data_IF_802979641417
#
_entry.id   IF_802979641417
#
_cell.length_a   1.000
_cell.length_b   1.000
_cell.length_c   1.000
_cell.angle_alpha   90.00
_cell.angle_beta   90.00
_cell.angle_gamma   90.00
#
_symmetry.space_group_name_H-M   'P 1'
#
loop_
_entity.id
_entity.type
_entity.pdbx_description
1 polymer ?
#
# COMPACT_ATOMS: atom_id res chain seq x y z
N UNK A 1 23.31 5.67 -22.81
CA UNK A 1 22.91 4.53 -21.72
C UNK A 1 23.43 4.60 -20.10
N UNK A 2 24.94 4.71 -19.91
CA UNK A 2 25.40 4.65 -18.85
C UNK A 2 25.24 6.23 -17.75
N UNK A 3 25.10 7.02 -18.83
CA UNK A 3 25.52 8.76 -18.51
C UNK A 3 24.36 9.20 -17.50
N UNK A 4 23.01 8.50 -18.13
CA UNK A 4 21.65 8.99 -17.35
C UNK A 4 21.59 8.49 -16.11
N UNK A 5 22.37 7.14 -15.76
CA UNK A 5 21.88 6.02 -14.19
C UNK A 5 22.76 6.66 -13.39
N UNK A 6 23.49 7.43 -13.66
CA UNK A 6 24.64 8.21 -12.76
C UNK A 6 24.76 9.67 -12.20
N UNK A 7 23.53 10.37 -12.85
CA UNK A 7 23.40 11.63 -12.27
C UNK A 7 21.68 11.67 -12.05
N UNK A 8 22.27 12.10 -10.05
CA UNK A 8 20.64 12.14 -9.53
C UNK A 8 20.12 12.87 -10.37
N UNK A 9 20.36 14.79 -10.70
CA UNK A 9 19.23 15.79 -11.13
C UNK A 9 18.42 15.68 -12.53
N UNK A 10 19.21 14.30 -13.51
CA UNK A 10 18.53 13.70 -14.91
C UNK A 10 17.60 12.91 -13.89
N UNK A 11 17.44 11.74 -13.41
CA UNK A 11 16.98 11.06 -12.64
C UNK A 11 15.40 11.52 -12.16
N UNK A 12 15.50 12.27 -11.30
CA UNK A 12 14.71 13.49 -11.16
C UNK A 12 14.06 14.01 -12.20
N UNK A 13 14.18 15.05 -12.86
CA UNK A 13 13.74 15.76 -14.30
C UNK A 13 13.28 14.47 -14.94
N UNK A 14 13.25 13.56 -15.05
CA UNK A 14 12.90 12.19 -16.01
C UNK A 14 11.62 11.97 -15.12
N UNK A 15 11.92 11.50 -14.25
CA UNK A 15 10.73 10.93 -13.23
C UNK A 15 9.85 11.91 -12.81
N UNK A 16 10.16 13.27 -13.15
CA UNK A 16 9.52 14.24 -12.55
C UNK A 16 8.26 14.78 -14.03
N UNK A 17 9.54 14.39 -15.45
CA UNK A 17 8.54 14.34 -16.60
C UNK A 17 7.23 13.30 -16.99
N UNK A 18 7.52 12.37 -16.82
CA UNK A 18 6.60 11.05 -16.62
C UNK A 18 5.48 11.57 -15.95
N UNK A 19 5.83 11.62 -14.94
CA UNK A 19 4.56 11.46 -13.94
C UNK A 19 3.53 13.00 -14.09
N UNK A 20 3.84 14.08 -14.36
CA UNK A 20 3.41 15.07 -16.02
C UNK A 20 2.00 14.41 -16.75
N UNK A 21 3.18 13.83 -17.74
CA UNK A 21 2.84 12.73 -18.76
C UNK A 21 1.15 11.86 -18.39
N UNK A 22 1.64 11.28 -17.52
CA UNK A 22 0.63 11.00 -16.27
C UNK A 22 -0.28 11.35 -16.35
N UNK A 23 -0.18 12.83 -15.92
CA UNK A 23 -1.69 13.07 -14.92
C UNK A 23 -1.91 14.14 -16.64
N UNK A 24 -1.71 13.99 -17.81
CA UNK A 24 -1.73 14.63 -18.66
C UNK A 24 -2.72 13.50 -19.57
N UNK A 25 -2.78 12.43 -18.87
CA UNK A 25 -3.33 11.39 -19.72
C UNK A 25 -2.75 10.90 -20.80
N UNK A 26 -1.33 11.30 -21.14
CA UNK A 26 -0.03 10.53 -22.28
C UNK A 26 -0.31 9.96 -22.48
N UNK A 27 -0.74 8.92 -23.40
CA UNK A 27 -0.49 7.66 -23.37
C UNK A 27 -0.11 6.67 -22.07
N UNK A 28 -1.10 6.85 -21.43
CA UNK A 28 -0.81 6.09 -19.86
C UNK A 28 -0.03 4.69 -19.70
N UNK A 29 -0.53 3.73 -20.63
CA UNK A 29 0.08 2.27 -20.29
C UNK A 29 1.59 2.23 -20.50
N UNK A 30 2.14 3.06 -21.72
CA UNK A 30 3.37 3.12 -21.99
C UNK A 30 4.31 3.74 -21.11
N UNK A 31 2.98 4.89 -20.44
CA UNK A 31 4.83 5.38 -19.46
C UNK A 31 4.72 5.02 -18.01
N UNK A 32 3.21 4.59 -17.47
CA UNK A 32 3.78 3.46 -16.44
C UNK A 32 4.33 2.50 -16.99
N UNK A 33 4.61 1.94 -18.26
CA UNK A 33 5.76 0.62 -18.21
C UNK A 33 7.21 1.67 -18.50
N UNK A 34 7.38 2.14 -18.99
CA UNK A 34 8.44 3.09 -18.42
C UNK A 34 9.02 3.76 -17.05
N UNK A 35 7.72 4.19 -16.63
CA UNK A 35 7.75 4.37 -15.13
C UNK A 35 8.58 3.29 -14.38
N UNK A 36 8.34 1.85 -14.30
CA UNK A 36 8.30 0.93 -13.91
C UNK A 36 9.91 0.78 -14.03
N UNK A 37 10.36 0.76 -15.15
CA UNK A 37 11.71 0.33 -15.82
C UNK A 37 12.74 1.50 -14.77
N UNK A 38 12.15 2.45 -14.35
CA UNK A 38 13.45 3.98 -14.41
C UNK A 38 13.48 3.72 -12.82
N UNK A 39 11.93 3.21 -12.13
CA UNK A 39 12.40 3.53 -10.39
C UNK A 39 12.69 2.24 -9.88
N UNK A 40 13.20 1.12 -10.96
CA UNK A 40 14.01 0.29 -10.46
C UNK A 40 15.28 0.57 -10.21
N UNK A 41 15.73 1.81 -10.63
CA UNK A 41 17.36 1.73 -10.49
C UNK A 41 17.26 3.55 -10.52
N UNK A 42 16.62 3.72 -9.54
CA UNK A 42 16.60 4.82 -8.66
C UNK A 42 16.34 5.39 -7.24
N UNK A 43 17.07 5.29 -6.59
CA UNK A 43 17.53 5.52 -4.73
C UNK A 43 15.78 6.20 -4.40
N UNK A 44 15.17 5.48 -3.88
CA UNK A 44 13.94 6.05 -3.12
C UNK A 44 13.47 7.08 -2.34
N UNK A 45 14.69 7.19 -1.71
CA UNK A 45 14.76 9.40 -1.35
C UNK A 45 14.48 10.24 -2.58
N UNK A 46 15.02 9.81 -3.54
CA UNK A 46 14.98 10.54 -4.77
C UNK A 46 13.60 10.58 -5.24
N UNK A 47 13.20 9.34 -5.55
CA UNK A 47 11.80 9.37 -5.74
C UNK A 47 10.83 10.44 -4.40
N UNK A 48 10.60 10.26 -3.12
CA UNK A 48 10.59 11.09 -2.18
C UNK A 48 10.72 12.92 -2.84
N UNK A 49 12.08 13.08 -3.36
CA UNK A 49 12.23 14.17 -3.22
C UNK A 49 11.75 14.56 -4.45
N UNK A 50 11.24 14.19 -5.49
CA UNK A 50 10.53 14.49 -7.09
C UNK A 50 9.32 14.91 -6.25
N UNK A 51 8.43 13.80 -5.56
CA UNK A 51 7.14 14.38 -5.22
C UNK A 51 6.77 15.56 -4.63
N UNK A 52 7.57 15.58 -3.56
CA UNK A 52 8.00 16.68 -3.12
C UNK A 52 7.96 18.01 -3.94
N UNK A 53 8.74 18.13 -5.15
CA UNK A 53 9.11 19.41 -5.86
C UNK A 53 7.45 19.25 -6.66
N UNK A 54 7.08 18.05 -6.98
CA UNK A 54 5.45 18.68 -7.75
C UNK A 54 4.86 19.04 -6.91
N UNK A 55 4.45 18.65 -5.31
CA UNK A 55 3.51 19.33 -4.32
C UNK A 55 3.90 20.55 -4.19
N UNK A 56 4.81 21.06 -4.20
CA UNK A 56 5.43 22.29 -4.04
C UNK A 56 5.36 23.53 -5.40
N UNK A 57 5.20 22.71 -6.65
CA UNK A 57 4.81 23.17 -7.87
C UNK A 57 4.05 23.04 -7.98
N UNK A 58 2.48 23.06 -7.26
CA UNK A 58 1.19 23.14 -7.75
C UNK A 58 0.43 21.84 -8.10
N UNK A 59 0.85 20.56 -8.04
CA UNK A 59 0.43 19.56 -8.99
C UNK A 59 -0.48 19.25 -7.30
N UNK A 60 -1.72 18.71 -7.47
CA UNK A 60 -3.10 18.16 -6.50
C UNK A 60 -2.52 17.01 -5.67
N UNK A 61 -2.13 16.65 -4.70
CA UNK A 61 -1.78 15.60 -3.71
C UNK A 61 -2.70 14.31 -4.39
N UNK A 62 -3.52 14.38 -4.36
CA UNK A 62 -4.71 13.09 -5.29
C UNK A 62 -4.33 12.94 -6.43
N UNK A 63 -3.30 13.40 -7.19
CA UNK A 63 -2.37 13.36 -8.43
C UNK A 63 -1.21 12.46 -7.99
N UNK A 64 -0.62 13.15 -6.77
CA UNK A 64 0.87 12.13 -6.46
C UNK A 64 0.46 10.78 -5.95
N UNK A 65 -1.21 10.94 -5.18
CA UNK A 65 -1.57 9.74 -4.63
C UNK A 65 -1.35 8.45 -6.09
N UNK A 66 -2.28 8.82 -6.60
CA UNK A 66 -2.20 8.20 -7.94
C UNK A 66 -0.53 7.44 -8.56
N UNK A 67 0.28 7.95 -8.52
CA UNK A 67 1.31 7.94 -8.73
C UNK A 67 1.89 6.96 -7.74
N UNK A 68 1.76 6.43 -6.28
CA UNK A 68 1.93 6.29 -5.19
C UNK A 68 1.47 4.47 -5.54
N UNK A 69 0.43 4.21 -6.11
CA UNK A 69 0.06 3.05 -6.87
C UNK A 69 0.76 1.97 -7.55
N UNK A 70 1.18 2.91 -8.42
CA UNK A 70 2.45 2.59 -9.90
C UNK A 70 3.85 1.92 -8.79
N UNK A 71 4.19 2.86 -7.84
CA UNK A 71 5.18 2.76 -7.18
C UNK A 71 5.52 1.62 -6.22
N UNK A 72 4.34 1.31 -5.83
CA UNK A 72 4.61 0.15 -4.64
C UNK A 72 4.85 -1.24 -5.70
N UNK A 73 3.64 -0.94 -6.65
CA UNK A 73 3.69 -2.12 -7.85
C UNK A 73 5.48 -2.40 -8.22
N UNK A 74 6.47 -1.20 -8.44
CA UNK A 74 8.01 -1.49 -8.74
C UNK A 74 8.66 -1.68 -7.86
N UNK A 75 8.53 -0.98 -6.72
CA UNK A 75 9.21 -1.07 -5.13
C UNK A 75 9.57 -2.17 -4.53
N UNK A 76 8.75 -3.08 -4.75
CA UNK A 76 7.90 -4.51 -4.08
C UNK A 76 9.02 -5.02 -5.02
N UNK A 77 10.01 -5.55 -3.80
CA UNK A 77 11.35 -6.18 -4.51
C UNK A 77 12.61 -5.51 -4.57
N UNK A 78 12.61 -4.17 -4.96
CA UNK A 78 13.81 -3.54 -5.53
C UNK A 78 14.01 -2.42 -4.80
N UNK A 79 13.49 -2.22 -3.52
CA UNK A 79 14.46 -1.25 -2.92
C UNK A 79 15.71 -1.81 -2.28
N UNK A 80 16.66 -0.61 -2.64
CA UNK A 80 18.33 -1.15 -2.13
C UNK A 80 18.09 -0.83 -0.05
N UNK A 81 18.21 -2.23 0.37
CA UNK A 81 18.19 -1.99 1.89
C UNK A 81 19.53 -1.85 2.70
N UNK A 82 20.81 -1.93 1.54
CA UNK A 82 22.11 -2.12 1.90
C UNK A 82 22.36 -1.34 2.62
N UNK A 83 21.89 0.39 3.17
CA UNK A 83 22.18 0.94 3.69
C UNK A 83 21.42 1.32 5.16
N UNK A 84 20.53 -0.02 4.99
CA UNK A 84 19.96 -0.30 6.41
C UNK A 84 20.24 -0.26 7.51
N UNK A 85 20.32 0.34 9.06
CA UNK A 85 20.81 0.09 10.11
C UNK A 85 19.92 -1.17 10.90
N UNK A 86 20.81 -1.55 11.79
CA UNK A 86 20.21 -2.53 12.67
C UNK A 86 19.67 -1.84 13.70
N UNK A 87 18.06 -2.22 13.76
CA UNK A 87 17.08 -1.99 14.56
C UNK A 87 17.11 -2.56 15.82
N UNK A 88 17.23 -2.00 17.29
CA UNK A 88 17.99 -2.68 18.49
C UNK A 88 16.29 -3.37 18.90
N UNK A 89 16.08 -3.68 19.88
CA UNK A 89 14.69 -4.66 20.17
C UNK A 89 14.27 -2.88 21.27
N UNK A 90 12.88 -3.30 21.19
CA UNK A 90 12.60 -1.99 22.08
C UNK A 90 12.24 -0.57 21.56
N UNK A 91 12.95 -0.36 20.06
CA UNK A 91 13.34 0.88 19.26
C UNK A 91 12.11 0.71 18.64
N UNK A 92 11.45 2.26 18.28
CA UNK A 92 9.81 2.53 17.91
C UNK A 92 9.41 1.75 16.76
N UNK A 93 10.71 1.36 16.06
CA UNK A 93 11.03 0.64 14.09
C UNK A 93 11.14 -1.10 14.76
N UNK A 94 11.26 -1.14 15.72
CA UNK A 94 11.18 -2.97 16.32
C UNK A 94 9.46 -3.20 16.18
N UNK A 95 8.70 -1.86 17.26
CA UNK A 95 7.54 -2.45 16.96
C UNK A 95 6.84 -2.68 15.84
N UNK A 96 6.99 -1.76 15.35
CA UNK A 96 6.52 -1.28 13.70
C UNK A 96 6.59 -2.56 12.78
N UNK A 97 7.96 -2.88 12.70
CA UNK A 97 8.16 -3.92 12.04
C UNK A 97 7.20 -5.60 12.89
N UNK A 98 7.30 -5.87 13.90
CA UNK A 98 6.47 -6.82 14.55
C UNK A 98 4.99 -6.66 14.28
N UNK A 99 4.79 -5.88 14.51
CA UNK A 99 3.43 -5.34 14.25
C UNK A 99 2.95 -5.90 12.76
N UNK A 100 3.56 -5.66 11.35
CA UNK A 100 3.80 -5.91 10.11
C UNK A 100 3.72 -6.94 10.38
N UNK A 101 4.42 -7.98 10.81
CA UNK A 101 4.84 -9.70 11.19
C UNK A 101 3.37 -9.66 11.57
N UNK A 102 2.69 -9.41 12.44
CA UNK A 102 1.38 -9.88 13.09
C UNK A 102 0.31 -9.46 11.87
N UNK A 103 0.30 -8.27 11.23
CA UNK A 103 -0.61 -7.84 10.06
C UNK A 103 -0.38 -9.17 9.08
N UNK A 104 0.57 -9.73 8.82
CA UNK A 104 0.95 -10.77 7.58
C UNK A 104 0.25 -12.17 8.13
N UNK A 105 0.60 -12.15 9.00
CA UNK A 105 -0.52 -13.90 9.35
C UNK A 105 -1.68 -13.48 9.06
N UNK A 106 -2.47 -12.39 10.10
CA UNK A 106 -3.61 -12.21 9.58
C UNK A 106 -4.35 -12.12 8.41
N UNK A 107 -3.29 -11.57 7.74
CA UNK A 107 -3.88 -11.36 5.91
C UNK A 107 -3.85 -12.64 5.35
N UNK A 108 -2.35 -13.85 5.75
CA UNK A 108 -2.67 -14.85 5.09
C UNK A 108 -3.52 -15.74 5.71
N UNK A 109 -4.13 -16.05 6.95
CA UNK A 109 -4.97 -16.20 7.17
C UNK A 109 -6.41 -16.22 6.66
N UNK A 110 -6.53 -14.91 6.43
CA UNK A 110 -8.01 -14.09 5.48
C UNK A 110 -7.68 -15.25 3.85
N UNK A 111 -6.55 -14.72 3.38
CA UNK A 111 -5.94 -15.74 2.15
C UNK A 111 -6.63 -16.94 2.09
N UNK A 112 -6.46 -17.88 3.11
CA UNK A 112 -6.43 -19.33 3.34
C UNK A 112 -7.74 -19.43 2.70
N UNK A 113 -8.88 -18.46 3.73
CA UNK A 113 -10.66 -19.00 4.21
C UNK A 113 -10.82 -18.35 2.25
N UNK A 114 -10.11 -17.08 1.84
CA UNK A 114 -10.75 -17.08 0.29
C UNK A 114 -10.29 -17.97 -0.85
N UNK A 115 -9.35 -19.07 -0.38
CA UNK A 115 -9.26 -20.00 -1.17
C UNK A 115 -10.13 -20.82 -0.96
N UNK A 116 -10.24 -21.85 0.61
CA UNK A 116 -11.83 -22.36 0.77
C UNK A 116 -12.89 -21.97 0.15
N UNK A 117 -13.17 -20.45 -0.04
CA UNK A 117 -14.54 -20.25 -0.48
C UNK A 117 -14.36 -20.52 -1.88
N UNK A 118 -13.53 -20.65 -2.37
CA UNK A 118 -13.30 -20.47 -4.17
C UNK A 118 -13.52 -22.16 -4.32
N UNK A 119 -13.35 -23.08 -3.70
CA UNK A 119 -13.23 -24.59 -3.98
C UNK A 119 -14.65 -25.19 -3.09
N UNK A 120 -15.59 -24.25 -2.36
CA UNK A 120 -16.76 -24.61 -1.83
C UNK A 120 -17.81 -24.22 -2.18
N UNK A 121 -18.66 -25.60 -1.75
CA UNK A 121 -20.30 -25.87 -2.33
C UNK A 121 -21.14 -24.54 -1.30
N UNK A 122 -22.55 -24.02 -1.99
CA UNK A 122 -23.50 -22.97 -1.18
C UNK A 122 -23.60 -23.24 0.47
N UNK A 123 -23.47 -24.37 0.74
CA UNK A 123 -23.78 -25.16 2.21
C UNK A 123 -22.39 -24.52 3.32
N UNK A 124 -21.41 -24.11 2.63
CA UNK A 124 -20.19 -23.94 3.62
C UNK A 124 -19.92 -22.18 3.52
N UNK A 125 -20.48 -21.88 2.63
CA UNK A 125 -20.08 -20.54 2.57
C UNK A 125 -20.80 -19.76 4.13
N UNK A 126 -21.58 -19.54 4.82
CA UNK A 126 -21.84 -18.90 5.51
C UNK A 126 -20.90 -19.42 6.75
N UNK A 127 -20.67 -20.45 6.50
CA UNK A 127 -19.07 -20.90 7.44
C UNK A 127 -18.02 -19.98 7.75
N UNK A 128 -17.62 -20.08 6.14
CA UNK A 128 -16.35 -19.46 5.94
C UNK A 128 -16.59 -17.62 6.39
N UNK A 129 -17.70 -17.24 6.30
CA UNK A 129 -18.13 -15.66 6.20
C UNK A 129 -17.86 -15.28 7.60
N UNK A 130 -18.29 -16.09 8.33
CA UNK A 130 -18.45 -16.30 9.71
C UNK A 130 -16.36 -15.92 10.27
N UNK A 131 -15.70 -17.25 9.57
CA UNK A 131 -14.63 -17.04 10.41
C UNK A 131 -13.62 -16.09 9.45
N UNK A 132 -14.29 -15.56 8.15
CA UNK A 132 -13.73 -14.05 7.42
C UNK A 132 -14.14 -12.77 8.32
N UNK A 133 -15.50 -12.75 9.22
CA UNK A 133 -15.79 -11.38 10.22
C UNK A 133 -14.72 -12.04 11.46
N UNK A 134 -14.34 -13.12 12.04
CA UNK A 134 -13.48 -12.89 13.05
C UNK A 134 -11.83 -12.55 12.54
N UNK A 135 -11.38 -13.18 11.31
CA UNK A 135 -10.40 -12.31 10.81
C UNK A 135 -10.12 -10.58 10.49
N UNK A 136 -11.61 -10.62 9.59
CA UNK A 136 -11.51 -8.48 9.97
C UNK A 136 -11.44 -8.08 11.23
N UNK A 137 -11.94 -8.17 12.05
CA UNK A 137 -12.29 -8.24 13.60
C UNK A 137 -10.21 -8.21 14.50
N UNK A 138 -9.48 -9.22 13.42
CA UNK A 138 -8.49 -9.01 14.21
C UNK A 138 -7.18 -8.02 13.36
N UNK A 139 -8.02 -8.19 11.77
CA UNK A 139 -7.28 -6.64 10.86
C UNK A 139 -7.64 -5.76 11.63
N UNK A 140 -8.39 -5.05 11.91
CA UNK A 140 -8.86 -4.18 12.48
C UNK A 140 -7.64 -3.35 13.37
N UNK A 141 -6.91 -4.18 14.53
CA UNK A 141 -5.53 -3.64 15.13
C UNK A 141 -4.85 -2.82 13.86
N UNK A 142 -4.42 -2.95 12.80
CA UNK A 142 -4.42 -2.16 11.80
C UNK A 142 -4.30 -0.46 11.85
N UNK A 143 -5.57 -0.56 12.47
CA UNK A 143 -5.95 1.28 12.86
C UNK A 143 -5.03 1.78 13.67
N UNK A 144 -4.83 0.82 14.57
CA UNK A 144 -4.21 1.39 15.60
C UNK A 144 -2.35 1.32 15.69
N UNK A 145 -1.86 0.62 15.02
CA UNK A 145 -1.02 1.04 14.00
C UNK A 145 -0.71 1.72 13.08
N UNK A 146 -1.90 2.47 12.32
CA UNK A 146 -1.55 3.41 11.51
C UNK A 146 -1.59 4.64 12.44
N UNK A 147 -2.55 4.67 13.43
CA UNK A 147 -2.71 6.10 14.85
C UNK A 147 -1.34 6.43 14.71
N UNK A 148 -0.18 5.09 15.44
CA UNK A 148 1.29 5.34 15.46
C UNK A 148 1.94 5.86 14.61
N UNK A 149 1.77 5.81 13.89
CA UNK A 149 2.76 5.96 12.70
C UNK A 149 1.88 7.97 12.40
N UNK A 150 0.75 7.96 12.12
CA UNK A 150 0.12 9.42 11.84
C UNK A 150 0.83 10.18 13.23
N UNK A 151 0.30 9.62 14.01
CA UNK A 151 0.44 10.77 15.68
C UNK A 151 1.68 10.69 16.23
N UNK A 152 2.62 9.59 16.13
CA UNK A 152 4.11 9.74 16.46
C UNK A 152 5.26 10.12 15.36
N UNK A 153 4.89 8.77 14.16
CA UNK A 153 6.12 9.10 13.40
C UNK A 153 6.15 10.23 12.27
N UNK A 154 5.24 10.50 11.70
CA UNK A 154 4.41 11.14 10.89
C UNK A 154 4.94 12.84 11.18
N UNK A 155 4.85 13.46 12.44
CA UNK A 155 4.63 14.90 12.80
C UNK A 155 6.74 14.54 13.54
N UNK A 156 7.53 13.16 13.62
CA UNK A 156 8.81 13.85 13.96
C UNK A 156 9.68 13.98 11.99
N UNK A 157 8.76 13.15 10.96
CA UNK A 157 9.31 12.98 9.89
C UNK A 157 9.08 14.60 9.40
N UNK A 158 8.49 15.28 9.78
CA UNK A 158 7.39 16.73 9.45
C UNK A 158 8.43 17.50 9.43
N UNK A 159 9.16 17.36 11.22
CA UNK A 159 10.13 18.18 11.46
C UNK A 159 11.28 18.19 10.82
N UNK A 160 11.85 17.45 9.94
CA UNK A 160 13.47 16.88 8.96
C UNK A 160 12.48 17.08 7.88
N UNK A 161 11.67 18.31 7.47
CA UNK A 161 11.15 18.70 6.22
C UNK A 161 10.66 17.52 5.35
N UNK A 162 10.08 16.23 5.53
CA UNK A 162 9.91 14.90 5.11
C UNK A 162 8.21 14.92 4.97
N UNK A 163 7.78 15.59 4.02
CA UNK A 163 6.46 15.93 4.03
C UNK A 163 5.61 14.81 3.73
N UNK A 164 5.81 14.99 1.95
CA UNK A 164 5.27 13.95 1.07
C UNK A 164 4.82 12.68 1.45
N UNK A 165 5.87 11.88 1.57
CA UNK A 165 5.81 10.33 2.11
C UNK A 165 4.48 9.61 3.41
N UNK A 166 4.79 10.76 4.96
CA UNK A 166 3.72 10.71 5.39
C UNK A 166 2.68 11.13 5.20
N UNK A 167 2.17 11.88 4.18
CA UNK A 167 0.91 12.82 3.66
C UNK A 167 0.55 11.69 2.58
N UNK A 168 0.97 11.28 2.06
CA UNK A 168 0.59 10.08 0.89
C UNK A 168 0.27 9.10 1.64
N UNK A 169 1.06 8.49 2.92
CA UNK A 169 0.70 7.21 3.35
C UNK A 169 -0.57 7.47 4.76
N UNK A 170 -0.88 8.58 5.58
CA UNK A 170 -2.09 9.03 5.94
C UNK A 170 -3.03 9.14 5.10
N UNK A 171 -3.26 9.48 3.80
CA UNK A 171 -4.48 9.21 2.78
C UNK A 171 -4.40 7.88 1.97
N UNK A 172 -3.70 6.92 2.20
CA UNK A 172 -3.71 5.96 1.94
C UNK A 172 -4.26 4.46 3.66
N UNK A 173 -3.65 5.27 4.12
CA UNK A 173 -4.57 4.45 5.63
C UNK A 173 -5.77 5.09 5.77
N UNK A 174 -6.68 6.14 4.96
CA UNK A 174 -7.88 6.59 5.00
C UNK A 174 -9.03 5.37 3.85
N UNK A 175 -8.35 5.71 2.98
CA UNK A 175 -8.65 4.49 1.38
C UNK A 175 -8.76 2.68 1.99
N UNK A 176 -8.11 2.84 2.55
CA UNK A 176 -7.83 1.16 3.51
C UNK A 176 -8.60 1.29 4.71
N UNK A 177 -9.06 2.14 5.66
CA UNK A 177 -10.01 1.88 6.52
C UNK A 177 -11.79 1.82 6.00
N UNK A 178 -11.85 2.64 5.15
CA UNK A 178 -13.06 2.36 4.48
C UNK A 178 -13.01 0.90 3.41
N UNK A 179 -11.95 0.53 2.91
CA UNK A 179 -12.13 -0.57 2.49
C UNK A 179 -12.31 -1.83 3.38
N UNK A 180 -11.72 -1.65 4.16
CA UNK A 180 -12.16 -2.98 5.83
C UNK A 180 -12.84 -2.41 6.22
N UNK A 181 -13.59 -1.37 6.62
CA UNK A 181 -14.84 -1.55 6.71
C UNK A 181 -16.32 -1.79 6.22
N UNK A 182 -16.10 -1.61 4.50
CA UNK A 182 -16.96 -2.03 3.40
C UNK A 182 -16.96 -3.49 3.52
N UNK A 183 -15.51 -4.53 3.74
CA UNK A 183 -15.51 -5.59 3.55
C UNK A 183 -16.18 -6.27 5.25
N UNK A 184 -15.90 -5.63 6.35
CA UNK A 184 -16.43 -6.17 7.64
C UNK A 184 -17.58 -5.61 7.54
N UNK A 185 -18.24 -5.09 6.62
CA UNK A 185 -20.42 -4.75 6.41
C UNK A 185 -20.28 -6.15 5.62
N UNK A 186 -19.71 -6.45 4.30
CA UNK A 186 -20.38 -7.80 4.18
C UNK A 186 -20.01 -9.03 4.26
N UNK A 187 -18.96 -9.20 5.83
CA UNK A 187 -18.87 -10.52 5.78
C UNK A 187 -19.46 -10.39 7.12
N UNK A 188 -20.33 -9.55 8.08
CA UNK A 188 -20.60 -9.67 9.12
C UNK A 188 -22.73 -10.14 8.73
N UNK A 189 -23.19 -9.77 7.75
CA UNK A 189 -24.26 -10.05 7.58
C UNK A 189 -23.87 -10.75 6.07
N UNK A 190 -23.98 -11.84 5.50
CA UNK A 190 -24.07 -12.30 4.27
C UNK A 190 -25.24 -12.56 3.35
N UNK A 191 -26.31 -12.77 4.55
CA UNK A 191 -27.70 -13.26 3.88
C UNK A 191 -27.78 -14.35 3.23
N UNK A 192 -28.35 -14.79 2.21
CA UNK A 192 -28.35 -16.31 1.24
C UNK A 192 -27.74 -15.85 0.15
N UNK A 193 -26.51 -15.70 0.20
CA UNK A 193 -25.57 -15.61 -0.80
C UNK A 193 -24.97 -16.76 -1.69
N UNK A 194 -25.41 -17.26 -2.82
CA UNK A 194 -24.24 -18.00 -4.03
C UNK A 194 -23.13 -18.15 -3.80
N UNK A 195 -22.80 -19.21 -4.37
CA UNK A 195 -21.13 -19.24 -4.47
C UNK A 195 -20.73 -18.27 -5.42
N UNK A 196 -21.12 -18.14 -6.59
CA UNK A 196 -21.20 -17.18 -7.27
C UNK A 196 -20.82 -15.01 -6.86
N UNK A 197 -21.68 -15.06 -6.11
CA UNK A 197 -22.09 -14.08 -5.35
C UNK A 197 -20.69 -13.55 -4.49
N UNK A 198 -20.60 -14.63 -3.73
CA UNK A 198 -19.71 -15.39 -2.26
C UNK A 198 -17.94 -14.43 -3.37
N UNK A 199 -17.89 -15.60 -4.55
CA UNK A 199 -16.71 -15.16 -4.89
C UNK A 199 -16.85 -13.62 -5.37
N UNK A 200 -17.41 -13.09 -5.96
CA UNK A 200 -17.43 -11.79 -6.79
C UNK A 200 -17.48 -10.54 -5.63
N UNK A 201 -17.76 -11.19 -4.41
CA UNK A 201 -17.17 -10.49 -3.23
C UNK A 201 -16.47 -10.35 -2.79
N UNK A 202 -15.82 -11.29 -2.86
CA UNK A 202 -14.23 -11.54 -2.17
C UNK A 202 -13.72 -10.76 -3.39
N UNK A 203 -13.60 -10.58 -4.77
CA UNK A 203 -12.90 -10.87 -5.23
C UNK A 203 -12.59 -8.64 -5.32
N UNK A 204 -14.01 -8.38 -5.15
CA UNK A 204 -14.24 -6.84 -5.41
C UNK A 204 -14.42 -5.90 -3.91
N UNK A 205 -14.14 -6.74 -3.16
CA UNK A 205 -14.48 -5.97 -1.36
C UNK A 205 -13.38 -6.71 -0.52
N UNK A 206 -13.06 -8.04 -0.41
CA UNK A 206 -12.43 -8.81 0.33
C UNK A 206 -10.91 -8.77 0.11
N UNK A 207 -10.83 -8.46 -0.80
CA UNK A 207 -9.08 -8.78 -1.25
C UNK A 207 -8.88 -7.43 -1.61
N UNK A 208 -9.00 -6.49 -2.35
CA UNK A 208 -9.19 -5.19 -2.07
C UNK A 208 -8.72 -4.59 -0.92
N UNK A 209 -9.68 -4.85 0.31
CA UNK A 209 -8.82 -4.53 1.46
C UNK A 209 -7.81 -4.97 1.86
N UNK A 210 -7.67 -6.33 2.12
CA UNK A 210 -6.51 -7.05 2.51
C UNK A 210 -5.42 -6.74 1.71
N UNK A 211 -5.36 -6.41 0.68
CA UNK A 211 -3.76 -5.95 -0.33
C UNK A 211 -3.69 -4.78 -0.22
N UNK A 212 -4.51 -3.74 -0.16
CA UNK A 212 -4.19 -2.37 1.10
C UNK A 212 -3.71 -2.44 1.98
N UNK A 213 -3.67 -3.62 2.88
CA UNK A 213 -3.08 -3.67 4.16
C UNK A 213 -1.84 -4.31 4.08
N UNK A 214 -1.71 -5.54 2.97
CA UNK A 214 -0.51 -5.74 2.54
C UNK A 214 0.49 -4.56 2.03
N UNK A 215 -0.05 -4.02 1.10
CA UNK A 215 1.24 -3.08 0.34
C UNK A 215 1.71 -1.84 1.45
N UNK A 216 0.66 -1.53 2.31
CA UNK A 216 1.67 -0.67 3.65
C UNK A 216 2.56 -1.47 4.33
N UNK A 217 2.41 -2.44 4.56
CA UNK A 217 3.49 -3.15 5.61
C UNK A 217 4.55 -3.86 4.59
N UNK A 218 4.22 -4.33 3.23
CA UNK A 218 5.68 -4.27 2.81
C UNK A 218 6.38 -3.62 2.32
N UNK A 219 6.23 -2.21 2.68
CA UNK A 219 7.55 -1.20 1.78
C UNK A 219 7.88 -0.66 3.24
N UNK A 220 8.03 -1.41 4.52
CA UNK A 220 8.31 -0.58 5.74
C UNK A 220 9.43 -1.27 6.71
N UNK A 221 10.21 -2.31 5.29
CA UNK A 221 11.10 -3.01 6.52
C UNK A 221 12.54 -2.66 5.99
#
# INVERSE_FOLDING_TARGET
>A
MSEIINNSQRRKELLKHMILQLHQGEAPELVRKRLVEVLKNIPYDEVVEVEQELIAEGLPEEEVLKFCDIHSMVLEGHIDQTGSKDVPPGHPVDTFKKENRELEKVIAAIDQLLVELRESSDGKIKEIFMKLHGRFNELMDVDKHYLRKEYLLFPFLEKYEITGPPKVMWGKHDEIREKIKAALEVVSAPGDITADEANAVSDMVIRPAIHGVADMITVTV
#
